data_IF_536861255011
#
_entry.id   IF_536861255011
#
_cell.length_a   1.000
_cell.length_b   1.000
_cell.length_c   1.000
_cell.angle_alpha   90.00
_cell.angle_beta   90.00
_cell.angle_gamma   90.00
#
_symmetry.space_group_name_H-M   'P 1'
#
loop_
_entity.id
_entity.type
_entity.pdbx_description
1 polymer ?
#
# COMPACT_ATOMS: atom_id res chain seq x y z
N UNK A 1 3.65 -6.07 70.39
CA UNK A 1 4.10 -6.68 68.83
C UNK A 1 2.95 -6.65 67.97
N UNK A 2 1.60 -5.83 68.09
CA UNK A 2 1.00 -4.79 67.25
C UNK A 2 1.33 -5.28 65.78
N UNK A 3 -0.32 -5.80 65.95
CA UNK A 3 -0.78 -5.81 64.63
C UNK A 3 -0.79 -5.22 63.12
N UNK A 4 0.00 -4.18 63.59
CA UNK A 4 -0.05 -3.10 62.47
C UNK A 4 0.91 -3.48 61.23
N UNK A 5 1.02 -4.47 60.86
CA UNK A 5 1.74 -5.17 59.87
C UNK A 5 0.95 -5.78 58.43
N UNK A 6 -0.05 -6.09 59.17
CA UNK A 6 -1.05 -6.43 57.94
C UNK A 6 -2.12 -5.80 57.28
N UNK A 7 -1.97 -4.12 57.64
CA UNK A 7 -2.83 -3.39 56.53
C UNK A 7 -2.78 -3.14 55.78
N UNK A 8 -0.58 -3.19 55.46
CA UNK A 8 -0.87 -1.98 54.18
C UNK A 8 -0.58 -2.62 52.92
N UNK A 9 -0.77 -4.14 52.94
CA UNK A 9 -1.09 -5.16 51.55
C UNK A 9 -1.64 -5.12 51.23
N UNK A 10 -2.99 -4.75 51.58
CA UNK A 10 -4.75 -4.91 50.79
C UNK A 10 -4.49 -3.42 50.38
N UNK A 11 -3.66 -2.81 49.66
CA UNK A 11 -4.54 -1.64 48.94
C UNK A 11 -3.83 -0.99 47.81
N UNK A 12 -2.20 -2.11 47.27
CA UNK A 12 -1.88 -1.98 46.42
C UNK A 12 -2.28 -2.80 44.94
N UNK A 13 -3.19 -3.75 44.87
CA UNK A 13 -3.89 -4.22 43.80
C UNK A 13 -5.28 -3.99 42.89
N UNK A 14 -5.55 -2.89 43.29
CA UNK A 14 -6.58 -2.13 42.31
C UNK A 14 -7.18 -1.00 41.98
N UNK A 15 -6.18 -0.58 41.56
CA UNK A 15 -6.08 0.90 40.72
C UNK A 15 -5.01 1.00 39.69
N UNK A 16 -5.46 -0.13 38.90
CA UNK A 16 -5.12 0.43 37.12
C UNK A 16 -6.39 -0.16 36.48
N UNK A 17 -7.66 0.57 36.83
CA UNK A 17 -8.72 0.83 36.51
C UNK A 17 -8.50 1.40 34.95
N UNK A 18 -7.42 0.89 33.85
CA UNK A 18 -7.24 1.17 32.74
C UNK A 18 -8.73 1.61 32.16
N UNK A 19 -9.10 2.94 32.17
CA UNK A 19 -10.09 3.22 31.30
C UNK A 19 -9.80 2.79 30.04
N UNK A 20 -10.36 1.18 29.96
CA UNK A 20 -10.55 1.21 28.59
C UNK A 20 -12.02 1.67 27.56
N UNK A 21 -11.14 2.35 26.76
CA UNK A 21 -12.18 3.60 26.13
C UNK A 21 -12.58 2.47 25.55
N UNK A 22 -14.37 2.11 25.60
CA UNK A 22 -14.96 1.11 25.44
C UNK A 22 -15.73 2.11 24.08
N UNK A 23 -15.23 1.56 22.51
CA UNK A 23 -15.09 2.36 21.34
C UNK A 23 -17.03 2.12 21.49
N UNK A 24 -17.59 3.11 21.43
CA UNK A 24 -18.78 3.01 20.61
C UNK A 24 -19.49 2.78 19.31
N UNK A 25 -18.20 1.97 18.18
CA UNK A 25 -18.63 2.08 17.43
C UNK A 25 -19.30 0.86 17.13
N UNK A 26 -20.22 0.57 15.96
CA UNK A 26 -21.05 -0.75 15.95
C UNK A 26 -19.96 -1.12 14.66
N UNK A 27 -20.16 -2.64 14.98
CA UNK A 27 -19.90 -3.64 13.91
C UNK A 27 -19.75 -3.00 12.50
N UNK A 28 -20.55 -2.58 12.29
CA UNK A 28 -20.69 -2.11 10.82
C UNK A 28 -19.62 -0.71 11.04
N UNK A 29 -19.27 -0.31 11.23
CA UNK A 29 -18.68 0.84 11.39
C UNK A 29 -17.23 0.83 11.68
N UNK A 30 -16.96 -0.33 12.41
CA UNK A 30 -15.66 -1.18 12.16
C UNK A 30 -15.52 -1.58 11.37
N UNK A 31 -16.15 -2.23 10.81
CA UNK A 31 -16.03 -3.33 9.29
C UNK A 31 -15.79 -2.11 8.09
N UNK A 32 -16.48 -0.93 8.38
CA UNK A 32 -16.35 0.18 7.07
C UNK A 32 -14.88 0.46 7.05
N UNK A 33 -14.32 1.00 8.64
CA UNK A 33 -12.81 1.16 8.57
C UNK A 33 -11.76 0.53 8.29
N UNK A 34 -12.50 -0.62 8.61
CA UNK A 34 -11.03 -1.69 8.14
C UNK A 34 -11.06 -2.07 6.37
N UNK A 35 -12.67 -1.34 5.74
CA UNK A 35 -12.57 -1.50 4.16
C UNK A 35 -11.79 -0.35 3.88
N UNK A 36 -12.20 0.68 4.84
CA UNK A 36 -11.45 1.99 4.19
C UNK A 36 -9.74 2.34 4.66
N UNK A 37 -8.84 1.02 5.00
CA UNK A 37 -7.73 0.72 5.70
C UNK A 37 -7.46 0.07 4.14
N UNK A 38 -7.82 -0.77 3.36
CA UNK A 38 -7.84 -1.42 2.44
C UNK A 38 -7.86 -0.56 1.16
N UNK A 39 -8.48 0.49 1.02
CA UNK A 39 -9.05 1.50 -0.40
C UNK A 39 -7.68 2.47 -0.35
N UNK A 40 -6.65 1.85 -0.95
CA UNK A 40 -5.75 3.01 -1.87
C UNK A 40 -5.99 2.60 -3.28
N UNK A 41 -7.00 3.36 -3.61
CA UNK A 41 -6.83 3.92 -5.17
C UNK A 41 -7.65 2.53 -5.86
N UNK A 42 -9.04 2.36 -5.88
CA UNK A 42 -10.02 1.23 -6.65
C UNK A 42 -9.08 -0.24 -6.62
N UNK A 43 -8.63 -0.98 -5.80
CA UNK A 43 -8.52 -1.92 -6.16
C UNK A 43 -8.00 -2.76 -4.31
N UNK A 44 -9.43 -3.34 -4.23
CA UNK A 44 -9.82 -3.38 -2.76
C UNK A 44 -9.24 -5.44 -3.06
N UNK A 45 -8.76 -5.71 -1.89
CA UNK A 45 -8.37 -7.19 -1.54
C UNK A 45 -8.47 -7.83 -0.41
N UNK A 46 -8.87 -8.71 0.55
CA UNK A 46 -8.82 -9.07 1.31
C UNK A 46 -7.86 -9.73 1.37
N UNK A 47 -7.11 -9.78 2.64
CA UNK A 47 -6.21 -11.13 2.76
C UNK A 47 -7.25 -12.33 3.22
N UNK A 48 -6.22 -13.27 2.84
CA UNK A 48 -6.73 -14.85 2.29
C UNK A 48 -7.35 -15.44 3.75
N UNK A 49 -7.27 -15.17 4.71
CA UNK A 49 -7.14 -15.89 5.73
C UNK A 49 -8.98 -14.90 6.67
N UNK A 50 -9.29 -13.57 5.71
CA UNK A 50 -10.43 -13.33 5.68
C UNK A 50 -11.01 -13.17 4.61
N UNK A 51 -10.83 -13.55 3.76
CA UNK A 51 -11.35 -13.34 2.64
C UNK A 51 -12.48 -14.51 2.30
N UNK A 52 -13.19 -14.07 1.59
CA UNK A 52 -14.84 -15.06 1.30
C UNK A 52 -15.25 -14.49 -0.23
N UNK A 53 -15.17 -15.87 -1.20
CA UNK A 53 -15.22 -15.92 -2.56
C UNK A 53 -16.79 -16.84 -2.71
N UNK A 54 -17.38 -15.35 -3.50
CA UNK A 54 -18.84 -15.70 -3.90
C UNK A 54 -18.89 -15.59 -5.38
N UNK A 55 -18.67 -16.39 -5.86
CA UNK A 55 -18.54 -16.65 -7.45
C UNK A 55 -17.64 -15.20 -8.07
N UNK A 56 -18.10 -14.07 -8.79
CA UNK A 56 -16.91 -13.18 -8.91
C UNK A 56 -16.34 -12.27 -7.80
N UNK A 57 -16.96 -12.14 -6.86
CA UNK A 57 -16.77 -11.34 -5.70
C UNK A 57 -15.81 -12.20 -4.73
N UNK A 58 -15.16 -10.88 -4.48
CA UNK A 58 -14.15 -10.78 -3.22
C UNK A 58 -14.70 -10.14 -2.01
N UNK A 59 -15.14 -10.43 -0.79
CA UNK A 59 -15.51 -10.01 0.08
C UNK A 59 -14.71 -10.50 1.28
N UNK A 60 -14.82 -9.42 2.43
CA UNK A 60 -14.21 -10.00 4.18
C UNK A 60 -15.07 -11.14 4.68
N UNK A 61 -14.65 -11.27 5.00
CA UNK A 61 -15.44 -12.15 5.78
C UNK A 61 -15.80 -11.58 7.45
N UNK A 62 -16.97 -11.16 7.31
CA UNK A 62 -17.31 -9.69 8.34
C UNK A 62 -17.05 -10.78 10.12
N UNK A 63 -17.52 -12.02 10.13
CA UNK A 63 -17.47 -13.01 11.66
C UNK A 63 -16.03 -13.40 11.82
N UNK A 64 -14.67 -13.29 10.68
CA UNK A 64 -13.15 -13.70 10.97
C UNK A 64 -12.66 -12.11 10.92
N UNK A 65 -12.97 -11.36 10.34
CA UNK A 65 -12.56 -9.77 11.05
C UNK A 65 -12.87 -9.22 12.11
N UNK A 66 -14.32 -9.37 12.23
CA UNK A 66 -14.79 -8.70 14.30
C UNK A 66 -14.56 -9.65 15.15
N UNK A 67 -14.01 -11.05 15.10
CA UNK A 67 -13.26 -11.61 16.27
C UNK A 67 -11.83 -11.57 16.24
N UNK A 68 -11.16 -10.80 15.48
CA UNK A 68 -9.47 -10.84 15.16
C UNK A 68 -9.20 -9.57 16.59
N UNK A 69 -8.11 -10.09 17.02
CA UNK A 69 -7.55 -9.20 17.92
C UNK A 69 -7.06 -8.07 17.48
N UNK A 70 -7.04 -7.28 16.22
CA UNK A 70 -6.99 -6.31 15.94
C UNK A 70 -7.85 -5.31 15.86
N UNK A 71 -9.48 -5.87 15.93
CA UNK A 71 -10.82 -5.22 15.94
C UNK A 71 -10.72 -5.08 17.63
N UNK A 72 -10.11 -6.17 18.37
CA UNK A 72 -10.12 -5.52 20.02
C UNK A 72 -9.46 -4.79 20.70
N UNK A 73 -8.54 -4.29 19.68
CA UNK A 73 -7.45 -2.90 19.93
C UNK A 73 -8.20 -2.06 19.82
N UNK A 74 -8.93 -1.73 18.86
CA UNK A 74 -10.53 -0.45 18.83
C UNK A 74 -11.15 -0.15 20.04
N UNK A 75 -11.15 -1.36 20.71
CA UNK A 75 -12.07 -1.61 21.98
C UNK A 75 -11.46 -1.05 23.28
N UNK A 76 -9.74 -1.58 23.36
CA UNK A 76 -8.92 -1.62 24.28
C UNK A 76 -8.01 -0.62 24.23
N UNK A 77 -7.15 -0.15 23.13
CA UNK A 77 -6.01 0.48 23.58
C UNK A 77 -6.17 1.61 22.90
N UNK A 78 -5.20 2.78 23.93
CA UNK A 78 -5.15 3.72 23.54
C UNK A 78 -3.92 4.53 22.01
N UNK A 79 -4.52 3.39 21.54
CA UNK A 79 -3.19 3.82 19.47
C UNK A 79 -4.17 4.65 18.93
N UNK A 80 -3.25 5.89 18.45
CA UNK A 80 -3.82 6.92 17.66
C UNK A 80 -4.46 5.67 16.57
N UNK A 81 -5.90 6.74 16.14
CA UNK A 81 -6.14 6.16 14.92
C UNK A 81 -5.81 5.32 13.79
N UNK A 82 -4.90 6.48 13.45
CA UNK A 82 -4.14 6.67 12.02
C UNK A 82 -2.94 5.65 12.10
N UNK A 83 -2.49 5.06 13.38
CA UNK A 83 -1.22 4.17 13.86
C UNK A 83 -2.32 2.71 13.33
N UNK A 84 -3.24 2.76 14.13
CA UNK A 84 -4.16 1.87 13.85
C UNK A 84 -4.79 1.51 12.31
N UNK A 85 -4.97 2.31 11.53
CA UNK A 85 -5.08 2.02 9.74
C UNK A 85 -4.15 1.34 9.71
N UNK A 86 -2.76 1.54 9.42
CA UNK A 86 -1.34 0.43 9.56
C UNK A 86 -1.62 -0.86 10.17
N UNK A 87 -2.28 -0.99 11.32
CA UNK A 87 -2.63 -2.49 11.92
C UNK A 87 -3.13 -2.62 11.20
N UNK A 88 -4.80 -2.08 10.55
CA UNK A 88 -5.42 -2.86 10.08
C UNK A 88 -5.28 -3.39 8.24
N UNK A 89 -4.53 -2.37 7.57
CA UNK A 89 -4.14 -2.70 6.48
C UNK A 89 -3.13 -3.84 6.26
N UNK A 90 -1.97 -3.99 7.23
CA UNK A 90 -1.56 -4.91 7.33
C UNK A 90 -2.20 -6.64 7.46
N UNK A 91 -2.84 -6.22 8.69
CA UNK A 91 -3.67 -7.87 9.14
C UNK A 91 -5.01 -7.76 8.08
N UNK A 92 -5.41 -7.19 7.52
CA UNK A 92 -6.75 -7.28 6.52
C UNK A 92 -6.13 -7.36 5.17
N UNK A 93 -5.78 -6.38 4.66
CA UNK A 93 -5.60 -6.04 3.35
C UNK A 93 -3.97 -7.16 2.95
N UNK A 94 -4.65 -7.68 1.21
CA UNK A 94 -3.28 -7.97 0.79
C UNK A 94 -2.73 -6.48 0.21
N UNK A 95 -1.24 -7.00 0.46
CA UNK A 95 0.21 -6.13 -0.19
C UNK A 95 0.66 -6.70 -1.18
N UNK A 96 0.70 -7.88 -0.80
CA UNK A 96 1.39 -8.75 -2.34
C UNK A 96 0.79 -9.26 -3.34
N UNK A 97 1.58 -9.21 -4.39
CA UNK A 97 1.12 -9.76 -5.65
C UNK A 97 0.71 -11.28 -5.71
N UNK A 98 0.58 -12.19 -5.26
CA UNK A 98 0.63 -13.55 -4.92
C UNK A 98 -1.18 -13.27 -4.37
N UNK A 99 -1.47 -12.53 -3.11
CA UNK A 99 -2.29 -12.18 -2.67
C UNK A 99 -3.73 -11.30 -3.45
N UNK A 100 -2.80 -10.45 -3.84
CA UNK A 100 -3.51 -9.57 -4.89
C UNK A 100 -4.23 -10.26 -6.27
N UNK A 101 -3.56 -11.14 -6.98
CA UNK A 101 -3.84 -12.23 -8.07
C UNK A 101 -5.38 -12.70 -7.79
N UNK A 102 -5.71 -13.18 -6.63
CA UNK A 102 -6.76 -13.44 -6.10
C UNK A 102 -8.09 -12.78 -6.85
N UNK A 103 -7.79 -11.27 -6.34
CA UNK A 103 -8.86 -10.21 -6.26
C UNK A 103 -8.68 -9.73 -8.02
N UNK A 104 -7.40 -10.48 -8.83
CA UNK A 104 -7.40 -9.67 -10.25
C UNK A 104 -6.66 -8.50 -10.41
N UNK A 105 -6.33 -8.24 -8.88
CA UNK A 105 -5.24 -6.81 -8.78
C UNK A 105 -3.86 -7.07 -9.37
N UNK A 106 -3.71 -6.91 -10.20
CA UNK A 106 -2.20 -7.11 -10.64
C UNK A 106 -1.60 -6.00 -10.54
N UNK A 107 -0.12 -5.74 -9.54
CA UNK A 107 -0.06 -4.69 -9.83
C UNK A 107 1.01 -4.22 -10.73
N UNK A 108 0.69 -3.11 -11.46
CA UNK A 108 1.63 -2.70 -12.73
C UNK A 108 2.87 -2.42 -11.75
N UNK A 109 3.49 -3.12 -11.90
CA UNK A 109 4.98 -3.24 -11.49
C UNK A 109 5.33 -1.69 -13.17
N UNK A 110 5.80 -0.32 -12.82
CA UNK A 110 6.08 0.62 -13.85
C UNK A 110 7.17 -0.53 -14.00
N UNK A 111 7.44 -0.65 -15.20
CA UNK A 111 8.48 -1.35 -15.72
C UNK A 111 10.14 -0.37 -15.57
N UNK A 112 11.10 -1.08 -15.02
CA UNK A 112 11.99 -0.74 -14.65
C UNK A 112 13.32 0.58 -15.44
N UNK A 113 12.79 0.54 -16.96
CA UNK A 113 12.92 1.37 -17.39
C UNK A 113 12.39 2.90 -17.49
N UNK A 114 11.05 2.69 -17.26
CA UNK A 114 10.77 4.16 -17.02
C UNK A 114 11.06 4.65 -15.22
N UNK A 115 11.01 3.61 -14.40
CA UNK A 115 11.21 4.54 -13.21
C UNK A 115 12.84 4.87 -13.30
N UNK A 116 13.55 3.80 -13.75
CA UNK A 116 15.38 4.87 -13.89
C UNK A 116 15.56 5.55 -15.38
N UNK A 117 14.38 6.29 -16.33
CA UNK A 117 14.51 6.48 -17.66
C UNK A 117 15.25 7.79 -17.71
N UNK A 118 15.10 8.99 -16.48
CA UNK A 118 15.98 9.96 -16.24
C UNK A 118 17.41 9.74 -16.24
N UNK A 119 18.06 8.56 -15.34
CA UNK A 119 19.59 8.30 -14.97
C UNK A 119 19.75 7.80 -16.38
N UNK A 120 18.86 7.33 -17.43
CA UNK A 120 19.71 6.11 -19.07
C UNK A 120 19.11 6.86 -19.52
N UNK A 121 18.42 8.12 -20.15
CA UNK A 121 17.76 8.38 -21.19
C UNK A 121 18.93 8.72 -21.95
N UNK A 122 20.18 9.41 -21.80
CA UNK A 122 21.26 9.52 -22.76
C UNK A 122 21.57 8.37 -24.00
N UNK A 123 21.97 7.13 -22.83
CA UNK A 123 22.02 5.81 -23.31
C UNK A 123 21.21 4.98 -24.40
N UNK A 124 19.60 5.09 -23.84
CA UNK A 124 18.94 4.69 -24.45
C UNK A 124 18.45 5.67 -25.79
N UNK A 125 18.61 7.09 -25.91
CA UNK A 125 18.85 8.14 -27.09
C UNK A 125 19.71 7.45 -28.23
N UNK A 126 20.87 7.13 -27.26
CA UNK A 126 22.26 6.63 -28.54
C UNK A 126 22.19 5.31 -28.77
N UNK A 127 20.68 4.49 -28.40
CA UNK A 127 20.58 3.61 -29.75
C UNK A 127 20.45 3.94 -30.89
N UNK A 128 19.65 4.78 -31.68
CA UNK A 128 18.87 5.70 -31.82
C UNK A 128 17.95 4.56 -32.63
N UNK A 129 17.62 4.14 -31.96
CA UNK A 129 15.61 3.75 -32.00
C UNK A 129 15.05 5.11 -32.71
N UNK A 130 14.52 4.94 -34.04
CA UNK A 130 13.78 6.02 -34.95
C UNK A 130 12.42 6.53 -33.86
N UNK A 131 11.97 5.50 -33.34
CA UNK A 131 10.50 6.09 -32.66
C UNK A 131 11.00 7.07 -31.26
N UNK A 132 11.52 6.09 -30.62
CA UNK A 132 11.99 7.00 -29.34
C UNK A 132 12.75 8.23 -29.39
N UNK A 133 13.56 8.54 -30.62
CA UNK A 133 14.31 9.28 -30.89
C UNK A 133 13.39 10.88 -31.06
N UNK A 134 12.60 10.82 -31.71
CA UNK A 134 11.33 11.58 -32.14
C UNK A 134 10.83 12.64 -30.65
N UNK A 135 11.01 11.65 -29.47
CA UNK A 135 10.58 12.18 -28.50
C UNK A 135 11.87 13.12 -27.38
N UNK A 136 13.49 12.87 -28.14
CA UNK A 136 14.12 13.11 -27.16
C UNK A 136 13.87 14.92 -27.02
N UNK A 137 13.92 15.70 -27.84
CA UNK A 137 14.14 17.45 -27.94
C UNK A 137 12.79 17.26 -26.64
N UNK A 138 11.87 16.47 -26.68
CA UNK A 138 10.81 16.62 -25.60
C UNK A 138 10.81 16.21 -24.42
N UNK A 139 11.90 15.66 -24.41
CA UNK A 139 11.96 14.73 -22.72
C UNK A 139 13.17 15.87 -22.34
N UNK A 140 13.93 16.55 -23.24
CA UNK A 140 15.08 17.30 -22.76
C UNK A 140 14.44 18.46 -22.40
N UNK A 141 13.54 19.12 -22.81
CA UNK A 141 12.33 20.24 -22.60
C UNK A 141 11.83 20.14 -21.19
N UNK A 142 11.18 18.75 -21.14
CA UNK A 142 10.55 18.52 -20.39
C UNK A 142 11.72 18.05 -18.54
N UNK A 143 12.68 17.82 -18.95
CA UNK A 143 13.68 18.13 -17.78
C UNK A 143 14.11 19.72 -17.23
N UNK A 144 14.06 20.15 -18.35
CA UNK A 144 14.59 21.39 -18.15
C UNK A 144 13.56 22.72 -17.64
N UNK A 145 12.01 22.30 -17.91
CA UNK A 145 11.31 23.30 -16.95
C UNK A 145 10.77 22.71 -16.19
N UNK A 146 11.42 21.94 -15.36
CA UNK A 146 11.38 21.31 -13.74
C UNK A 146 9.86 20.41 -14.03
N UNK A 147 9.92 19.17 -13.16
CA UNK A 147 8.63 18.40 -13.20
C UNK A 147 7.27 19.00 -12.42
N UNK A 148 6.93 19.86 -13.01
CA UNK A 148 5.35 20.64 -12.31
C UNK A 148 5.11 19.25 -11.15
N UNK A 149 4.72 19.59 -10.08
CA UNK A 149 3.94 18.59 -9.16
C UNK A 149 2.77 17.58 -10.10
N UNK A 150 3.19 16.20 -10.39
CA UNK A 150 2.42 15.86 -11.09
C UNK A 150 2.14 15.71 -12.51
N UNK A 151 2.77 16.64 -13.36
CA UNK A 151 2.19 16.70 -14.37
C UNK A 151 3.54 16.48 -15.55
N UNK A 152 2.63 15.34 -16.55
CA UNK A 152 3.55 14.77 -17.97
C UNK A 152 2.99 15.02 -18.99
N UNK A 153 3.71 15.61 -19.64
CA UNK A 153 2.87 16.30 -20.76
C UNK A 153 2.56 14.78 -21.93
N UNK A 154 1.73 14.95 -22.61
CA UNK A 154 1.15 13.87 -22.91
C UNK A 154 2.18 12.90 -23.88
N UNK A 155 3.07 13.87 -24.72
CA UNK A 155 4.75 13.51 -25.37
C UNK A 155 5.29 12.87 -24.39
N UNK A 156 5.20 12.82 -23.45
CA UNK A 156 6.06 12.24 -22.62
C UNK A 156 5.45 11.37 -22.60
N UNK A 157 4.49 10.89 -21.51
CA UNK A 157 3.60 9.45 -21.29
C UNK A 157 3.72 8.68 -22.72
N UNK A 158 3.08 9.25 -24.12
CA UNK A 158 3.61 8.60 -25.07
C UNK A 158 4.98 7.64 -25.39
N UNK A 159 6.06 8.73 -24.71
CA UNK A 159 7.77 8.01 -24.44
C UNK A 159 7.49 7.20 -23.84
N UNK A 160 6.97 7.07 -22.48
CA UNK A 160 7.07 6.09 -21.32
C UNK A 160 6.16 4.54 -21.95
N UNK A 161 4.87 4.80 -22.46
CA UNK A 161 3.97 3.60 -23.04
C UNK A 161 5.25 3.17 -24.08
N UNK A 162 6.19 3.43 -25.26
CA UNK A 162 6.86 2.87 -26.08
C UNK A 162 8.24 2.28 -25.57
N UNK A 163 8.62 3.01 -23.98
CA UNK A 163 9.75 2.24 -23.58
C UNK A 163 9.10 1.16 -22.27
N UNK A 164 7.50 1.33 -21.75
CA UNK A 164 7.57 0.40 -21.54
C UNK A 164 7.04 -0.80 -21.94
N UNK A 165 6.74 -0.79 -23.50
CA UNK A 165 6.20 -1.72 -24.38
C UNK A 165 7.35 -2.62 -24.83
N UNK A 166 8.52 -1.88 -24.65
CA UNK A 166 9.76 -2.59 -25.98
C UNK A 166 11.23 -2.80 -24.65
N UNK A 167 11.17 -2.65 -23.75
CA UNK A 167 11.80 -2.67 -22.26
C UNK A 167 12.77 -3.82 -22.50
N UNK A 168 12.53 -4.81 -22.49
CA UNK A 168 13.33 -5.99 -23.15
C UNK A 168 14.42 -6.21 -23.90
N UNK A 169 14.11 -5.41 -25.17
CA UNK A 169 14.71 -5.16 -26.14
C UNK A 169 15.86 -4.21 -25.95
N UNK A 170 15.08 -2.85 -25.90
CA UNK A 170 16.08 -2.02 -25.31
C UNK A 170 17.15 -2.08 -24.42
N UNK A 171 16.82 -2.88 -23.27
CA UNK A 171 17.86 -3.27 -22.52
C UNK A 171 18.84 -4.09 -22.50
N UNK A 172 18.13 -5.40 -24.08
CA UNK A 172 19.22 -6.40 -24.49
C UNK A 172 20.41 -5.01 -25.33
N UNK A 173 19.65 -4.16 -25.70
CA UNK A 173 20.77 -3.60 -26.74
C UNK A 173 21.67 -2.80 -26.08
N UNK A 174 21.25 -2.20 -24.69
CA UNK A 174 21.95 -1.50 -23.77
C UNK A 174 23.31 -2.18 -23.22
N UNK A 175 23.17 -3.67 -23.27
CA UNK A 175 23.84 -4.70 -22.50
C UNK A 175 24.86 -5.11 -23.56
N UNK A 176 24.40 -5.32 -25.07
CA UNK A 176 25.36 -5.21 -26.32
C UNK A 176 26.71 -4.10 -26.31
N UNK A 177 26.14 -3.28 -25.62
CA UNK A 177 26.94 -1.74 -26.04
C UNK A 177 27.99 -1.30 -25.25
N UNK A 178 27.30 -2.35 -23.65
CA UNK A 178 28.35 -1.96 -22.49
C UNK A 178 29.43 -2.74 -22.67
#
# INVERSE_FOLDING_TARGET
>A
MSILLKVVFFVAVFQFASAHRQTSLTDEQVLQLVHLSCNDGKYFCPAERYLVKIGPQRIFNRFAVLKSEEVGLLKTSDIPLTELFGVFRNTFCCTEGACLAECNVFPINEKRIVSNFQDIYEKVFALNIAELNEYQDDYIKYLLNGKKHGFVPARIEELYDILHQDEDEIMNMLAEKA
#
